data_IF_808194186092
#
_entry.id   IF_808194186092
#
_cell.length_a   1.000
_cell.length_b   1.000
_cell.length_c   1.000
_cell.angle_alpha   90.00
_cell.angle_beta   90.00
_cell.angle_gamma   90.00
#
_symmetry.space_group_name_H-M   'P 1'
#
loop_
_entity.id
_entity.type
_entity.pdbx_description
1 polymer ?
#
# COMPACT_ATOMS: atom_id res chain seq x y z
N UNK A 1 -0.70 -11.41 0.86
CA UNK A 1 -2.16 -11.69 2.00
C UNK A 1 -1.82 -11.32 3.48
N UNK A 2 -2.59 -11.35 4.42
CA UNK A 2 -2.10 -11.33 5.61
C UNK A 2 -1.19 -12.60 6.09
N UNK A 3 -1.48 -13.98 5.62
CA UNK A 3 -0.81 -14.80 5.86
C UNK A 3 0.81 -14.65 5.93
N UNK A 4 1.18 -13.68 5.41
CA UNK A 4 2.44 -13.75 5.14
C UNK A 4 3.59 -12.81 6.94
N UNK A 5 2.41 -12.84 7.54
CA UNK A 5 2.53 -12.41 9.25
C UNK A 5 2.10 -13.11 9.81
N UNK A 6 0.83 -14.19 9.73
CA UNK A 6 0.42 -15.01 11.01
C UNK A 6 0.45 -16.48 10.23
N UNK A 7 0.50 -17.55 11.41
CA UNK A 7 0.21 -18.58 11.45
C UNK A 7 -0.32 -19.53 10.71
N UNK A 8 -1.85 -19.27 10.37
CA UNK A 8 -2.78 -19.34 9.73
C UNK A 8 -2.83 -19.33 8.41
N UNK A 9 -3.32 -20.42 7.36
CA UNK A 9 -2.75 -20.01 6.37
C UNK A 9 -4.39 -19.59 5.68
N UNK A 10 -4.32 -18.35 4.76
CA UNK A 10 -5.08 -17.59 4.12
C UNK A 10 -4.42 -17.39 2.78
N UNK A 11 -4.49 -18.21 2.23
CA UNK A 11 -3.76 -18.77 0.51
C UNK A 11 -4.67 -17.74 0.29
N UNK A 12 -4.10 -16.75 -1.05
CA UNK A 12 -4.28 -15.78 -2.21
C UNK A 12 -5.14 -16.50 -2.70
N UNK A 13 -5.36 -17.14 -3.32
CA UNK A 13 -6.22 -18.01 -3.96
C UNK A 13 -7.59 -17.92 -3.47
N UNK A 14 -7.98 -17.78 -2.03
CA UNK A 14 -9.03 -17.80 -1.06
C UNK A 14 -9.59 -16.19 -1.50
N UNK A 15 -8.92 -15.59 -1.66
CA UNK A 15 -9.49 -13.54 -1.90
C UNK A 15 -10.30 -13.58 -2.99
N UNK A 16 -11.27 -12.94 -3.09
CA UNK A 16 -12.20 -12.30 -3.53
C UNK A 16 -11.61 -11.88 -4.81
N UNK A 17 -12.27 -11.79 -6.25
CA UNK A 17 -11.37 -11.32 -7.19
C UNK A 17 -12.60 -10.65 -8.02
N UNK A 18 -12.57 -9.52 -7.03
CA UNK A 18 -13.89 -8.42 -7.55
C UNK A 18 -12.98 -7.48 -8.34
N UNK A 19 -13.89 -6.31 -9.23
CA UNK A 19 -13.31 -5.15 -9.39
C UNK A 19 -13.52 -4.45 -8.29
N UNK A 20 -12.46 -3.56 -7.90
CA UNK A 20 -12.21 -2.70 -6.90
C UNK A 20 -12.38 -1.37 -7.15
N UNK A 21 -12.81 -0.09 -6.68
CA UNK A 21 -12.99 1.09 -7.15
C UNK A 21 -11.68 1.45 -6.46
N UNK A 22 -10.78 2.18 -7.11
CA UNK A 22 -9.52 2.88 -6.23
C UNK A 22 -8.76 3.94 -6.56
N UNK A 23 -8.34 4.96 -6.07
CA UNK A 23 -7.40 6.11 -6.12
C UNK A 23 -6.12 5.82 -6.59
N UNK A 24 -5.59 6.46 -7.49
CA UNK A 24 -4.11 6.81 -7.93
C UNK A 24 -4.08 8.15 -7.50
N UNK A 25 -2.63 8.60 -6.81
CA UNK A 25 -1.82 9.29 -6.17
C UNK A 25 -0.77 9.48 -6.74
N UNK A 26 -0.20 10.26 -6.97
CA UNK A 26 1.53 10.48 -7.15
C UNK A 26 1.83 10.95 -5.63
N UNK A 27 2.86 10.77 -4.83
CA UNK A 27 3.79 11.47 -3.64
C UNK A 27 5.54 11.61 -4.13
N UNK A 28 6.00 12.38 -3.43
CA UNK A 28 7.28 12.71 -3.37
C UNK A 28 7.81 12.54 -1.95
N UNK A 29 8.36 11.06 -1.63
CA UNK A 29 9.17 10.84 -0.35
C UNK A 29 10.12 11.76 0.51
N UNK A 30 9.86 11.73 1.63
CA UNK A 30 10.81 13.02 1.75
C UNK A 30 11.62 12.44 2.96
N UNK A 31 12.75 12.98 3.61
CA UNK A 31 13.54 12.78 4.48
C UNK A 31 12.77 12.23 5.91
N UNK A 32 12.94 11.50 6.93
CA UNK A 32 12.56 11.52 7.93
C UNK A 32 12.76 12.15 9.09
N UNK A 33 14.30 13.31 8.93
CA UNK A 33 14.42 14.21 9.72
C UNK A 33 13.43 15.71 9.69
N UNK A 34 12.43 15.53 8.49
CA UNK A 34 11.28 16.16 8.39
C UNK A 34 9.91 16.41 8.88
N UNK A 35 9.56 14.89 9.85
CA UNK A 35 8.25 14.95 10.10
C UNK A 35 8.62 14.04 11.67
N UNK A 36 7.84 14.58 12.30
CA UNK A 36 7.65 13.98 13.57
C UNK A 36 6.71 12.48 13.50
N UNK A 37 6.46 12.36 12.33
CA UNK A 37 6.08 10.94 12.36
C UNK A 37 6.66 9.76 12.85
N UNK A 38 5.63 8.79 13.35
CA UNK A 38 6.53 7.62 14.56
C UNK A 38 7.02 6.29 13.68
N UNK A 39 7.71 5.62 13.74
CA UNK A 39 7.66 4.63 13.00
C UNK A 39 8.34 3.13 14.29
N UNK A 40 8.22 1.88 14.11
CA UNK A 40 9.16 0.98 14.69
C UNK A 40 9.43 0.00 14.08
N UNK A 41 10.65 -0.12 13.97
CA UNK A 41 12.06 0.33 14.73
C UNK A 41 12.15 1.69 14.25
N UNK A 42 12.84 2.66 15.37
CA UNK A 42 12.82 4.40 15.29
C UNK A 42 13.34 4.94 14.01
N UNK A 43 12.88 5.40 13.16
CA UNK A 43 13.54 5.99 11.72
C UNK A 43 14.81 6.56 12.10
N UNK A 44 15.66 6.32 11.33
CA UNK A 44 16.84 7.23 10.69
C UNK A 44 16.92 8.65 9.96
N UNK A 45 17.52 9.66 10.53
CA UNK A 45 17.32 11.23 9.49
C UNK A 45 17.02 10.69 8.11
N UNK A 46 17.79 9.51 8.02
CA UNK A 46 17.83 9.74 6.24
C UNK A 46 17.22 8.53 5.15
N UNK A 47 16.06 8.26 6.37
CA UNK A 47 14.93 7.12 5.97
C UNK A 47 14.44 8.25 4.99
N UNK A 48 13.85 7.27 3.67
CA UNK A 48 12.64 7.84 2.74
C UNK A 48 11.46 7.79 3.33
N UNK A 49 10.73 8.43 3.46
CA UNK A 49 9.36 8.01 4.11
C UNK A 49 8.10 9.05 3.22
N UNK A 50 6.90 7.97 3.37
CA UNK A 50 5.55 8.63 2.75
C UNK A 50 5.11 8.83 4.02
N UNK A 51 4.67 10.30 4.32
CA UNK A 51 4.30 10.54 5.51
C UNK A 51 2.79 11.16 5.86
N UNK A 52 2.29 10.98 7.14
CA UNK A 52 0.52 11.24 7.44
C UNK A 52 0.28 12.55 6.67
N UNK A 53 1.08 13.66 6.38
CA UNK A 53 0.55 14.59 5.85
C UNK A 53 0.93 14.87 4.13
N UNK A 54 0.84 13.90 3.78
CA UNK A 54 1.64 14.10 2.49
C UNK A 54 0.28 13.32 1.72
N UNK A 55 -0.30 11.80 2.83
CA UNK A 55 -1.68 11.42 2.35
C UNK A 55 -2.48 11.90 2.86
N UNK A 56 -2.78 13.41 3.87
CA UNK A 56 -4.03 14.36 4.14
C UNK A 56 -3.73 14.89 3.50
N UNK A 57 -2.84 15.81 2.37
CA UNK A 57 -2.93 16.72 1.33
C UNK A 57 -3.44 15.77 0.11
N UNK A 58 -3.36 15.02 0.25
CA UNK A 58 -3.84 14.12 -1.45
C UNK A 58 -5.44 13.23 -1.45
N UNK A 59 -5.42 12.65 -0.02
CA UNK A 59 -6.67 12.46 0.22
C UNK A 59 -7.63 12.88 1.19
N UNK A 60 -8.11 14.09 1.78
CA UNK A 60 -8.72 14.60 2.25
C UNK A 60 -9.75 14.88 1.84
N UNK A 61 -9.74 16.07 0.59
CA UNK A 61 -11.08 16.15 -0.01
C UNK A 61 -11.82 14.59 -0.92
N UNK A 62 -10.64 13.59 -0.62
CA UNK A 62 -11.72 12.42 -1.58
C UNK A 62 -13.01 11.79 -0.67
N UNK A 63 -14.10 11.70 -1.08
CA UNK A 63 -14.80 10.10 -0.64
C UNK A 63 -14.28 9.16 -0.16
N UNK A 64 -14.69 8.03 0.39
CA UNK A 64 -13.92 7.51 1.28
C UNK A 64 -14.56 5.69 0.34
N UNK A 65 -15.87 6.24 0.09
CA UNK A 65 -15.90 5.30 -1.38
C UNK A 65 -15.54 5.18 -2.56
N UNK A 66 -14.33 6.43 -2.45
CA UNK A 66 -13.25 6.15 -4.03
C UNK A 66 -12.10 5.44 -3.27
N UNK A 67 -11.78 5.03 -1.91
CA UNK A 67 -10.60 4.36 -1.59
C UNK A 67 -10.57 3.16 -0.85
N UNK A 68 -11.97 2.32 -1.58
CA UNK A 68 -11.50 0.78 -1.11
C UNK A 68 -9.96 0.27 -1.79
N UNK A 69 -10.03 0.62 -2.57
CA UNK A 69 -8.10 0.38 -3.31
C UNK A 69 -7.56 1.88 -3.90
N UNK A 70 -5.75 1.75 -2.92
CA UNK A 70 -5.57 3.10 -3.13
C UNK A 70 -4.13 2.51 -3.50
N UNK A 71 -3.77 3.32 -4.91
CA UNK A 71 -2.77 3.17 -5.31
C UNK A 71 -1.71 4.54 -5.66
N UNK A 72 -0.52 4.00 -4.86
CA UNK A 72 0.50 5.07 -4.41
C UNK A 72 1.71 4.78 -5.70
N UNK A 73 2.23 5.80 -6.29
CA UNK A 73 2.92 6.00 -7.37
C UNK A 73 4.26 6.73 -6.59
N UNK A 74 5.16 6.72 -6.26
CA UNK A 74 6.06 7.21 -5.85
C UNK A 74 7.27 8.01 -6.63
N UNK A 75 7.31 9.23 -6.73
CA UNK A 75 7.68 10.48 -7.50
C UNK A 75 9.63 10.56 -7.27
N UNK A 76 10.72 11.08 -8.17
CA UNK A 76 10.36 10.13 -9.33
C UNK A 76 10.57 9.16 -9.82
N UNK A 77 9.77 9.09 -10.98
CA UNK A 77 9.31 7.71 -11.71
C UNK A 77 9.35 7.74 -12.95
N UNK A 78 10.81 7.62 -13.12
CA UNK A 78 11.41 7.31 -14.83
C UNK A 78 11.29 5.58 -15.20
N UNK A 79 11.02 5.32 -15.62
CA UNK A 79 10.93 4.12 -16.24
C UNK A 79 12.06 3.27 -15.86
N UNK A 80 13.26 3.72 -15.54
CA UNK A 80 14.71 2.72 -14.99
C UNK A 80 14.46 2.33 -13.28
N UNK A 81 13.25 3.12 -12.66
CA UNK A 81 12.87 2.44 -11.57
C UNK A 81 12.19 0.85 -11.73
N UNK A 82 11.73 0.43 -12.81
CA UNK A 82 11.19 -1.37 -12.88
C UNK A 82 12.98 -1.78 -12.70
N UNK A 83 14.11 -1.38 -13.21
CA UNK A 83 15.59 -1.98 -12.92
C UNK A 83 15.52 -1.31 -11.99
N UNK A 84 15.49 -0.91 -10.76
CA UNK A 84 15.80 -0.15 -9.44
C UNK A 84 16.63 -1.48 -9.16
N UNK A 85 17.79 -1.24 -8.11
CA UNK A 85 18.20 -2.41 -7.20
C UNK A 85 18.22 -1.54 -6.26
N UNK A 86 17.68 -2.03 -4.89
CA UNK A 86 17.77 -1.40 -3.64
C UNK A 86 18.95 -2.08 -2.72
N UNK A 87 19.30 -1.73 -2.42
CA UNK A 87 20.92 -1.79 -1.48
C UNK A 87 21.22 -1.20 0.06
N UNK A 88 22.11 -1.20 0.90
CA UNK A 88 22.65 -0.30 1.49
C UNK A 88 22.43 0.96 1.14
N UNK A 89 23.09 1.51 0.34
CA UNK A 89 23.45 3.13 -0.30
C UNK A 89 21.81 3.57 -0.90
N UNK A 90 20.99 2.78 -0.69
CA UNK A 90 19.66 3.09 -1.80
C UNK A 90 18.59 2.18 -1.38
N UNK A 91 18.23 2.58 -0.37
CA UNK A 91 16.87 2.06 0.72
C UNK A 91 15.58 2.77 -0.59
N UNK A 92 14.41 1.66 -0.10
CA UNK A 92 13.40 2.00 -0.78
C UNK A 92 12.83 3.14 0.30
N UNK A 93 11.74 4.02 -0.14
CA UNK A 93 10.69 4.71 0.64
C UNK A 93 9.75 3.40 1.13
N UNK A 94 8.95 3.72 2.42
CA UNK A 94 8.01 3.50 2.90
C UNK A 94 7.45 4.18 3.96
N UNK A 95 6.34 3.70 4.41
CA UNK A 95 5.56 4.54 5.10
C UNK A 95 5.75 4.84 6.57
N UNK A 96 5.27 5.53 7.12
CA UNK A 96 5.28 5.81 8.36
C UNK A 96 4.16 5.31 9.11
N UNK A 97 4.46 4.71 10.35
CA UNK A 97 3.38 4.38 10.85
C UNK A 97 2.30 4.96 10.93
N UNK A 98 2.16 5.88 10.90
CA UNK A 98 0.79 7.25 11.37
C UNK A 98 0.33 7.41 9.89
N UNK A 99 0.74 7.41 8.65
CA UNK A 99 1.09 7.50 7.30
C UNK A 99 0.13 6.17 7.38
N UNK A 100 0.44 5.20 8.03
CA UNK A 100 -0.31 3.59 7.29
C UNK A 100 -1.87 3.47 8.51
N UNK A 101 -1.65 4.18 9.47
CA UNK A 101 -3.03 4.29 10.68
C UNK A 101 -4.03 5.31 9.81
N UNK A 102 -3.71 6.18 9.18
CA UNK A 102 -4.29 6.91 8.26
C UNK A 102 -5.27 6.60 7.44
N UNK A 103 -4.54 5.50 6.65
CA UNK A 103 -4.82 4.66 5.51
C UNK A 103 -5.92 3.30 5.98
N UNK A 104 -5.61 3.33 7.07
CA UNK A 104 -6.92 1.96 8.11
C UNK A 104 -7.85 2.76 8.39
N UNK A 105 -7.58 3.87 8.83
CA UNK A 105 -8.60 5.12 9.49
C UNK A 105 -9.77 5.61 7.82
N UNK A 106 -8.92 5.61 6.82
CA UNK A 106 -9.97 5.83 5.84
C UNK A 106 -10.59 5.04 4.76
N UNK A 107 -10.04 3.54 5.28
CA UNK A 107 -11.01 2.44 4.77
C UNK A 107 -10.56 1.44 3.70
N UNK A 108 -8.78 2.01 3.71
CA UNK A 108 -8.39 1.50 2.42
C UNK A 108 -8.06 -0.22 2.75
N UNK A 109 -9.08 -1.23 1.56
CA UNK A 109 -8.39 -2.09 1.77
C UNK A 109 -7.46 -3.01 1.04
N UNK A 110 -7.05 -2.44 0.08
CA UNK A 110 -6.77 -2.67 -0.79
C UNK A 110 -5.32 -1.41 -0.98
N UNK A 111 -4.11 -2.17 -1.30
CA UNK A 111 -2.89 -1.11 -1.14
C UNK A 111 -1.96 -1.24 -2.31
N UNK A 112 -1.70 -0.47 -3.29
CA UNK A 112 -0.49 -1.11 -4.05
C UNK A 112 0.26 0.09 -3.95
N UNK A 113 1.48 -0.30 -4.03
CA UNK A 113 2.88 0.75 -3.95
C UNK A 113 3.72 -0.03 -5.04
N UNK A 114 4.34 1.15 -5.78
CA UNK A 114 5.26 0.57 -6.48
C UNK A 114 6.72 0.70 -6.04
N UNK A 115 7.07 0.14 -4.84
CA UNK A 115 8.07 0.11 -4.09
C UNK A 115 8.29 -1.15 -3.56
N UNK A 116 9.26 -1.98 -3.14
CA UNK A 116 9.23 -3.27 -2.40
C UNK A 116 8.97 -3.55 -1.40
N UNK A 117 8.35 -2.74 -0.26
CA UNK A 117 7.93 -3.24 0.81
C UNK A 117 7.15 -1.47 1.59
N UNK A 118 5.61 -1.93 2.20
CA UNK A 118 5.50 -0.99 3.19
C UNK A 118 6.10 -0.39 3.89
N UNK A 119 6.76 -1.24 4.59
CA UNK A 119 7.76 -1.56 5.43
C UNK A 119 9.41 -1.13 5.55
N UNK A 120 9.73 -0.66 6.54
CA UNK A 120 11.50 -0.28 6.27
C UNK A 120 12.22 -1.53 5.72
N UNK A 121 13.27 -1.13 4.89
CA UNK A 121 14.10 -2.76 4.53
C UNK A 121 14.66 -2.96 5.45
N UNK A 122 15.10 -2.61 6.37
CA UNK A 122 15.86 -3.25 8.10
C UNK A 122 15.09 -2.72 9.17
N UNK A 123 13.75 -3.33 9.69
CA UNK A 123 12.54 -3.28 10.19
C UNK A 123 13.19 -4.30 11.04
N UNK A 124 14.15 -4.86 11.29
CA UNK A 124 14.02 -6.08 12.48
C UNK A 124 13.35 -6.81 12.50
N UNK A 125 12.39 -7.36 11.29
CA UNK A 125 11.54 -8.59 11.30
C UNK A 125 10.26 -7.88 11.85
N UNK A 126 9.99 -6.68 12.00
CA UNK A 126 8.91 -6.19 12.90
C UNK A 126 7.27 -6.05 12.18
N UNK A 127 7.93 -6.09 10.73
CA UNK A 127 6.76 -5.60 9.84
C UNK A 127 5.39 -4.84 10.51
N UNK A 128 6.02 -3.58 10.97
CA UNK A 128 4.96 -2.28 11.78
C UNK A 128 3.91 -2.57 11.06
N UNK A 129 4.37 -1.44 9.36
CA UNK A 129 3.30 -1.70 8.80
C UNK A 129 2.03 -2.41 8.64
N UNK A 130 2.40 -3.56 8.14
CA UNK A 130 1.97 -5.11 7.61
C UNK A 130 0.73 -5.74 8.90
N UNK A 131 1.29 -5.13 10.23
CA UNK A 131 0.68 -5.57 11.47
C UNK A 131 -0.28 -4.83 11.36
N UNK A 132 -0.02 -3.02 11.42
CA UNK A 132 -1.13 -1.76 11.10
C UNK A 132 -2.28 -2.29 10.40
N UNK A 133 -2.09 -2.55 9.23
CA UNK A 133 -2.76 -2.37 7.95
C UNK A 133 -3.97 -3.76 7.77
N UNK A 134 -3.13 -4.84 8.54
CA UNK A 134 -3.91 -5.94 8.51
C UNK A 134 -4.60 -6.07 10.08
N UNK A 135 -4.79 -4.53 10.65
CA UNK A 135 -4.97 -5.15 12.38
C UNK A 135 -4.81 -6.29 12.97
N UNK A 136 -3.36 -6.48 12.81
CA UNK A 136 -2.55 -7.76 13.64
C UNK A 136 -1.86 -6.94 14.91
N UNK A 137 -2.07 -7.67 15.99
CA UNK A 137 -0.81 -6.85 16.95
C UNK A 137 0.30 -7.44 16.61
N UNK A 138 1.09 -6.16 16.83
CA UNK A 138 2.53 -6.02 16.94
C UNK A 138 2.92 -7.44 17.88
N UNK A 139 4.21 -7.70 17.07
CA UNK A 139 4.68 -9.11 17.08
C UNK A 139 3.59 -10.76 17.51
N UNK A 140 2.22 -10.72 16.73
CA UNK A 140 1.43 -11.49 16.95
C UNK A 140 1.64 -12.23 15.75
N UNK A 141 1.23 -13.39 15.56
CA UNK A 141 1.10 -14.15 14.63
C UNK A 141 -0.05 -15.29 14.44
N UNK A 142 -1.05 -14.59 14.79
CA UNK A 142 -2.40 -15.11 15.15
C UNK A 142 -3.74 -14.12 14.76
N UNK A 143 -4.51 -14.49 14.11
CA UNK A 143 -5.88 -14.09 13.43
C UNK A 143 -6.58 -13.56 14.92
N UNK A 144 -6.87 -12.08 15.13
CA UNK A 144 -8.13 -11.91 15.85
C UNK A 144 -9.50 -11.72 15.06
N UNK A 145 -10.80 -11.60 15.80
CA UNK A 145 -12.10 -11.11 14.82
C UNK A 145 -11.96 -10.35 14.38
N UNK A 146 -11.15 -9.10 14.85
CA UNK A 146 -10.69 -8.02 14.32
C UNK A 146 -9.69 -7.63 13.08
N UNK A 147 -9.30 -8.97 12.91
CA UNK A 147 -8.10 -8.91 11.58
C UNK A 147 -8.36 -9.27 10.45
N UNK A 148 -8.65 -7.78 9.21
CA UNK A 148 -8.50 -7.44 8.03
C UNK A 148 -8.33 -8.75 7.16
N UNK A 149 -8.86 -9.65 7.20
CA UNK A 149 -8.39 -11.09 6.44
C UNK A 149 -7.85 -10.91 4.84
N UNK A 150 -9.02 -9.92 4.34
CA UNK A 150 -9.67 -9.90 2.61
C UNK A 150 -8.64 -8.82 2.27
N UNK A 151 -8.50 -7.89 2.93
CA UNK A 151 -6.93 -7.07 2.71
C UNK A 151 -6.34 -7.05 2.01
N UNK A 152 -5.49 -6.59 1.13
CA UNK A 152 -4.41 -6.94 0.14
C UNK A 152 -3.30 -5.73 0.14
N UNK A 153 -2.47 -6.20 0.33
CA UNK A 153 -0.95 -5.84 -0.24
C UNK A 153 -0.09 -6.02 -1.45
N UNK A 154 -0.25 -5.05 -2.33
CA UNK A 154 0.20 -5.28 -3.53
C UNK A 154 1.66 -4.34 -3.76
N UNK A 155 3.21 -5.06 -4.12
CA UNK A 155 4.12 -4.21 -3.77
C UNK A 155 5.27 -4.26 -5.45
N UNK A 156 5.85 -3.83 -5.30
CA UNK A 156 6.78 -3.26 -6.58
C UNK A 156 5.72 -3.40 -7.96
N UNK A 157 4.69 -2.74 -7.72
CA UNK A 157 3.79 -2.37 -9.09
C UNK A 157 4.22 -1.22 -9.81
N UNK A 158 4.96 -1.03 -10.89
CA UNK A 158 5.18 0.46 -11.75
C UNK A 158 3.98 0.33 -12.13
N UNK A 159 3.74 2.03 -12.35
CA UNK A 159 2.67 2.70 -12.96
C UNK A 159 2.83 3.30 -13.58
N UNK A 160 3.07 3.50 -15.07
CA UNK A 160 3.33 4.29 -15.75
C UNK A 160 2.91 5.83 -15.94
N UNK A 161 3.65 7.31 -16.35
CA UNK A 161 3.56 8.62 -15.91
C UNK A 161 2.41 8.81 -17.27
N UNK A 162 2.35 7.91 -17.86
CA UNK A 162 0.84 8.36 -18.83
C UNK A 162 -0.50 7.51 -17.92
N UNK A 163 -0.49 7.05 -17.18
CA UNK A 163 -1.58 7.11 -16.34
C UNK A 163 -1.69 8.31 -15.58
N UNK A 164 -2.33 9.20 -15.51
CA UNK A 164 -3.13 10.26 -14.49
C UNK A 164 -3.44 9.39 -13.27
N UNK A 165 -3.33 10.58 -12.42
CA UNK A 165 -4.01 10.51 -10.90
C UNK A 165 -5.33 10.79 -10.77
N UNK A 166 -6.35 9.87 -10.49
CA UNK A 166 -7.54 9.49 -10.59
C UNK A 166 -8.26 8.26 -9.75
N UNK A 167 -9.66 8.41 -10.31
CA UNK A 167 -10.01 7.03 -10.26
C UNK A 167 -10.31 6.26 -11.17
N UNK A 168 -9.97 5.17 -10.59
CA UNK A 168 -10.20 4.00 -11.84
C UNK A 168 -10.89 2.65 -10.92
N UNK A 169 -11.60 2.11 -11.64
CA UNK A 169 -12.03 0.55 -11.44
C UNK A 169 -10.16 -0.24 -11.43
N UNK A 170 -9.71 -0.95 -10.24
CA UNK A 170 -8.92 -2.09 -10.69
C UNK A 170 -9.25 -3.18 -10.46
N UNK A 171 -8.47 -4.36 -11.31
CA UNK A 171 -8.72 -5.61 -11.82
C UNK A 171 -7.09 -6.15 -10.86
N UNK A 172 -7.06 -6.58 -9.63
CA UNK A 172 -5.66 -7.30 -9.34
C UNK A 172 -5.08 -8.08 -9.66
N UNK A 173 -6.09 -9.03 -10.17
CA UNK A 173 -5.37 -10.43 -10.94
C UNK A 173 -4.68 -11.61 -10.28
N UNK A 174 -5.16 -11.88 -9.19
CA UNK A 174 -4.21 -12.74 -8.67
C UNK A 174 -4.42 -13.96 -8.73
N UNK A 175 -3.37 -15.04 -9.03
CA UNK A 175 -3.50 -16.11 -9.60
C UNK A 175 -3.63 -16.70 -7.98
N UNK A 176 -4.64 -18.25 -8.13
CA UNK A 176 -5.05 -18.97 -7.24
C UNK A 176 -4.22 -20.05 -6.89
N UNK A 177 -3.06 -19.17 -5.95
CA UNK A 177 -1.76 -19.87 -5.09
C UNK A 177 -2.46 -20.43 -3.91
N UNK A 178 -2.02 -21.70 -3.42
CA UNK A 178 -1.99 -21.96 -1.91
C UNK A 178 -0.40 -21.26 -1.13
N UNK A 179 -1.15 -20.22 -1.24
CA UNK A 179 0.36 -19.25 -0.36
C UNK A 179 -0.06 -17.90 -0.18
N UNK A 180 1.11 -17.58 0.82
CA UNK A 180 0.94 -16.16 1.23
C UNK A 180 1.03 -15.04 0.39
N UNK A 181 1.65 -15.34 -0.80
CA UNK A 181 1.76 -14.48 -1.86
C UNK A 181 1.41 -14.93 -2.85
N UNK A 182 1.42 -14.05 -4.27
CA UNK A 182 1.41 -14.69 -5.82
C UNK A 182 1.80 -13.40 -6.70
N UNK A 183 2.53 -13.48 -7.77
CA UNK A 183 2.26 -12.55 -8.66
C UNK A 183 1.24 -12.11 -9.33
N UNK A 184 1.28 -11.14 -9.45
CA UNK A 184 -0.38 -9.97 -9.53
C UNK A 184 0.34 -9.34 -11.17
N UNK A 185 -0.89 -9.38 -11.79
CA UNK A 185 -0.87 -8.44 -12.93
C UNK A 185 -2.27 -7.33 -12.69
N UNK A 186 -2.47 -6.19 -11.60
CA UNK A 186 -3.22 -4.83 -11.55
C UNK A 186 -3.07 -4.25 -13.01
N UNK A 187 -4.55 -4.40 -13.54
CA UNK A 187 -5.14 -3.23 -14.72
C UNK A 187 -6.09 -2.55 -13.88
N UNK A 188 -5.91 -1.33 -14.54
CA UNK A 188 -6.55 -0.02 -14.21
C UNK A 188 -7.78 0.59 -15.51
N UNK A 189 -8.97 0.27 -15.55
CA UNK A 189 -9.99 0.90 -16.06
C UNK A 189 -10.47 2.06 -15.46
N UNK A 190 -10.26 3.42 -16.38
CA UNK A 190 -10.74 4.80 -16.73
C UNK A 190 -11.82 4.79 -15.84
N UNK A 191 -12.46 5.40 -14.87
CA UNK A 191 -14.17 5.50 -13.86
C UNK A 191 -14.54 6.80 -15.06
N UNK A 192 -15.88 6.58 -15.65
CA UNK A 192 -16.82 7.52 -16.01
C UNK A 192 -18.01 7.74 -14.67
N UNK A 193 -18.01 8.68 -14.25
CA UNK A 193 -18.91 9.43 -13.40
C UNK A 193 -20.31 9.85 -14.69
N UNK A 194 -21.60 8.86 -14.45
CA UNK A 194 -22.56 9.27 -14.99
C UNK A 194 -23.35 10.19 -14.40
N UNK A 195 -23.43 10.87 -14.93
CA UNK A 195 -24.52 12.21 -13.87
C UNK A 195 -25.94 11.73 -14.28
N UNK A 196 -26.81 10.82 -14.29
CA UNK A 196 -28.31 11.50 -14.23
C UNK A 196 -28.66 12.44 -14.36
N UNK A 197 -29.26 13.00 -15.57
CA UNK A 197 -29.89 14.47 -15.75
C UNK A 197 -30.95 14.86 -14.69
N UNK A 198 -31.11 15.76 -13.90
CA UNK A 198 -32.30 15.98 -13.16
C UNK A 198 -33.25 16.31 -13.79
#
# INVERSE_FOLDING_TARGET
SISHIVDQPVAVGQLAQTPIIATLISVRPTLASTTDDAYLPALSEHDSVITKAMLVAELSAIDNDLLEGLIVRTLPNPKSKCQQVYDDNHQPPFFTLDAMQYLVAKGVSHLIVDFPSVDKMYDEGLLTNHHCFWNVAPGSHTLSADSRRDNTITELAYIADTIVDGHYCLSLNIPPFESDAAPSRPLLYPLEFIHEPE
#
